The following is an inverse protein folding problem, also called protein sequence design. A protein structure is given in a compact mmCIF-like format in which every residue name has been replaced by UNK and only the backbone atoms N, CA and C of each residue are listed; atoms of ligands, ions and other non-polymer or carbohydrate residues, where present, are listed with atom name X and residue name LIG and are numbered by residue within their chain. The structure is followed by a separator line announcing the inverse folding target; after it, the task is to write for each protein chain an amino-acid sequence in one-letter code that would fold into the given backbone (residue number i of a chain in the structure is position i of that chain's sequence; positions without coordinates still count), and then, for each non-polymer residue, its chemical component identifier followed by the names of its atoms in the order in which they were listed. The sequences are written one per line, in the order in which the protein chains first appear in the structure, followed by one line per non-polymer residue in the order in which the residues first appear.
data_IF_055082354086
#
_entry.id   IF_055082354086
#
_cell.length_a   1.000
_cell.length_b   1.000
_cell.length_c   1.000
_cell.angle_alpha   90.00
_cell.angle_beta   90.00
_cell.angle_gamma   90.00
#
_symmetry.space_group_name_H-M   'P 1'
#
loop_
_entity.id
_entity.type
_entity.pdbx_description
1 polymer ?
#
# COMPACT_ATOMS: atom_id res chain seq x y z
N UNK A 1 14.56 -4.11 -32.35
CA UNK A 1 13.46 -3.96 -31.54
C UNK A 1 14.11 -3.85 -30.34
N UNK A 2 14.17 -2.72 -30.00
CA UNK A 2 15.04 -2.44 -28.29
C UNK A 2 13.62 -2.41 -27.65
N UNK A 3 14.40 -3.38 -26.59
CA UNK A 3 13.25 -4.38 -25.94
C UNK A 3 12.64 -3.08 -25.17
N UNK A 4 10.96 -3.53 -25.33
CA UNK A 4 10.48 -2.71 -24.58
C UNK A 4 10.65 -2.61 -22.66
N UNK A 5 11.33 -1.52 -22.19
CA UNK A 5 11.51 -0.71 -21.18
C UNK A 5 10.43 -1.46 -19.92
N UNK A 6 10.23 -1.77 -19.46
CA UNK A 6 9.01 -2.42 -18.34
C UNK A 6 8.32 -1.16 -18.06
N UNK A 7 7.58 -0.08 -17.29
CA UNK A 7 7.00 0.47 -18.30
C UNK A 7 7.35 1.41 -15.99
N UNK A 8 7.67 0.40 -14.93
CA UNK A 8 8.16 0.88 -13.84
C UNK A 8 9.75 1.03 -13.80
N UNK A 9 10.53 1.03 -15.09
CA UNK A 9 12.29 1.25 -15.18
C UNK A 9 12.09 2.45 -16.45
N UNK A 10 11.14 2.94 -16.61
CA UNK A 10 11.80 4.40 -17.13
C UNK A 10 12.30 5.41 -16.63
N UNK A 11 13.41 5.93 -17.04
CA UNK A 11 14.33 6.51 -16.60
C UNK A 11 15.28 6.59 -15.37
N UNK A 12 15.66 5.22 -14.86
CA UNK A 12 16.26 4.67 -14.35
C UNK A 12 17.05 5.78 -13.08
N UNK A 13 17.71 6.47 -14.50
CA UNK A 13 18.93 7.32 -13.85
C UNK A 13 18.28 8.71 -13.12
N UNK A 14 16.61 8.89 -13.07
CA UNK A 14 16.62 10.09 -12.37
C UNK A 14 16.50 9.53 -10.86
N UNK A 15 16.41 8.38 -10.56
CA UNK A 15 16.54 7.66 -9.12
C UNK A 15 14.53 7.10 -8.74
N UNK A 16 14.50 7.42 -7.94
CA UNK A 16 13.36 6.78 -6.98
C UNK A 16 13.04 7.91 -5.83
N UNK A 17 12.04 9.11 -5.70
CA UNK A 17 12.12 9.83 -5.09
C UNK A 17 11.78 9.35 -3.57
N UNK A 18 12.71 10.00 -2.47
CA UNK A 18 12.56 9.08 -0.84
C UNK A 18 11.23 9.10 -0.66
N UNK A 19 10.55 9.92 -0.84
CA UNK A 19 8.92 10.04 -0.15
C UNK A 19 8.36 8.83 -0.62
N UNK A 20 8.24 8.45 -1.72
CA UNK A 20 7.68 7.25 -2.66
C UNK A 20 7.86 6.07 -2.33
N UNK A 21 9.64 5.99 -1.80
CA UNK A 21 10.45 4.92 -1.17
C UNK A 21 9.51 4.83 0.31
N UNK A 22 10.12 5.47 1.29
CA UNK A 22 8.98 5.40 2.86
C UNK A 22 8.02 4.77 2.55
N UNK A 23 7.02 5.89 1.80
CA UNK A 23 5.40 5.56 1.78
C UNK A 23 5.29 3.83 1.73
N UNK A 24 6.10 3.36 0.12
CA UNK A 24 6.07 2.26 -0.05
C UNK A 24 6.74 1.03 1.10
N UNK A 25 7.65 1.32 1.63
CA UNK A 25 8.16 0.84 3.09
C UNK A 25 7.30 0.99 3.95
N UNK A 26 6.69 1.65 4.61
CA UNK A 26 6.02 2.01 5.89
C UNK A 26 4.60 1.33 5.14
N UNK A 27 3.95 1.33 4.34
CA UNK A 27 2.55 0.37 4.51
C UNK A 27 2.40 -0.80 4.97
N UNK A 28 3.60 -2.03 4.41
CA UNK A 28 3.28 -3.09 4.27
C UNK A 28 3.43 -3.27 5.98
N UNK A 29 4.38 -2.58 6.82
CA UNK A 29 4.74 -2.69 7.98
C UNK A 29 3.31 -1.96 9.07
N UNK A 30 2.54 -1.33 8.32
CA UNK A 30 1.40 -0.36 9.06
C UNK A 30 0.42 -1.62 8.48
N UNK A 31 0.29 -1.98 7.99
CA UNK A 31 -0.45 -3.43 7.23
C UNK A 31 -0.40 -4.83 8.31
N UNK A 32 0.86 -4.77 8.50
CA UNK A 32 0.90 -5.84 9.19
C UNK A 32 0.54 -5.62 10.59
N UNK A 33 0.98 -4.19 11.35
CA UNK A 33 0.65 -4.20 12.55
C UNK A 33 -0.72 -3.87 12.63
N UNK A 34 -1.55 -3.42 11.44
CA UNK A 34 -3.15 -3.44 11.52
C UNK A 34 -3.48 -5.13 11.67
N UNK A 35 -3.34 -6.08 11.28
CA UNK A 35 -3.38 -7.99 11.95
C UNK A 35 -2.61 -7.85 13.35
N UNK A 36 -2.04 -7.25 13.71
CA UNK A 36 -1.62 -7.32 15.24
C UNK A 36 -2.42 -6.84 16.04
N UNK A 37 -2.79 -5.67 15.55
CA UNK A 37 -4.10 -5.08 16.94
C UNK A 37 -5.34 -5.13 16.44
N UNK A 38 -5.56 -5.77 15.58
CA UNK A 38 -6.84 -6.71 15.42
C UNK A 38 -6.92 -7.79 15.86
N UNK A 39 -5.80 -8.73 16.28
CA UNK A 39 -5.53 -9.92 17.02
C UNK A 39 -5.45 -9.20 18.22
N UNK A 40 -4.92 -8.19 18.58
CA UNK A 40 -4.90 -7.40 20.47
C UNK A 40 -6.39 -7.29 20.98
N UNK A 41 -7.25 -6.63 19.73
CA UNK A 41 -8.21 -6.37 20.27
C UNK A 41 -9.26 -7.48 19.98
N UNK A 42 -9.12 -8.82 19.57
CA UNK A 42 -10.26 -9.58 19.77
C UNK A 42 -9.89 -10.70 20.77
N UNK A 43 -8.58 -10.73 21.34
CA UNK A 43 -7.91 -11.46 22.18
C UNK A 43 -7.42 -11.06 23.58
N UNK A 44 -6.73 -9.72 23.39
CA UNK A 44 -6.09 -9.45 24.56
C UNK A 44 -7.18 -7.90 24.94
N UNK A 45 -8.12 -7.48 24.60
CA UNK A 45 -9.12 -6.64 25.19
C UNK A 45 -8.71 -5.26 24.77
N UNK A 46 -7.74 -4.74 23.73
CA UNK A 46 -7.35 -3.44 23.20
C UNK A 46 -8.75 -3.28 22.48
N UNK A 47 -8.94 -1.68 22.65
CA UNK A 47 -9.51 -0.91 22.09
C UNK A 47 -9.37 -0.91 20.77
N UNK A 48 -10.80 -1.29 19.91
CA UNK A 48 -10.99 -1.21 18.73
C UNK A 48 -10.62 0.51 17.88
N UNK A 49 -10.92 1.24 18.91
CA UNK A 49 -10.68 2.68 18.51
C UNK A 49 -8.83 2.63 17.98
N UNK A 50 -8.20 2.38 18.83
CA UNK A 50 -6.80 2.19 18.08
C UNK A 50 -6.51 1.52 16.96
N UNK A 51 -7.02 0.65 16.52
CA UNK A 51 -6.98 -0.42 15.39
C UNK A 51 -7.57 0.74 14.31
N UNK A 52 -8.52 1.22 14.57
CA UNK A 52 -9.51 2.26 14.05
C UNK A 52 -8.51 3.20 13.61
N UNK A 53 -8.08 4.06 14.33
CA UNK A 53 -6.91 5.51 14.40
C UNK A 53 -5.59 4.92 13.59
N UNK A 54 -5.18 4.01 13.62
CA UNK A 54 -3.71 3.57 13.31
C UNK A 54 -4.20 3.08 11.85
N UNK A 55 -5.07 2.28 11.50
CA UNK A 55 -5.56 2.10 10.46
C UNK A 55 -5.85 3.07 9.18
N UNK A 56 -6.52 4.13 9.97
CA UNK A 56 -6.76 5.91 9.31
C UNK A 56 -5.38 6.20 8.72
N UNK A 57 -4.22 5.94 9.63
CA UNK A 57 -3.09 6.85 9.56
C UNK A 57 -2.21 5.92 8.21
N UNK A 58 -2.53 4.50 7.99
CA UNK A 58 -2.14 3.51 7.21
C UNK A 58 -2.16 4.41 5.70
N UNK A 59 -3.64 4.89 5.84
CA UNK A 59 -4.08 5.69 4.07
C UNK A 59 -3.19 7.06 3.57
N UNK A 60 -2.62 7.60 4.83
CA UNK A 60 -1.13 8.44 4.03
C UNK A 60 -0.35 8.04 3.00
N UNK A 61 0.50 6.91 3.35
CA UNK A 61 2.09 6.35 2.62
C UNK A 61 0.90 5.95 0.92
N UNK A 62 -0.54 5.92 1.55
CA UNK A 62 -1.23 4.63 0.17
C UNK A 62 -1.62 6.63 -1.15
N UNK A 63 -1.96 7.30 -0.34
CA UNK A 63 -2.15 8.23 -1.53
C UNK A 63 -1.09 9.08 -1.56
N UNK A 64 0.15 9.27 -0.98
CA UNK A 64 1.04 10.03 -1.51
C UNK A 64 1.81 9.01 -2.66
N UNK A 65 1.41 7.64 -2.57
CA UNK A 65 2.25 6.63 -3.89
C UNK A 65 1.49 6.91 -4.38
N UNK A 66 0.00 6.91 -4.73
CA UNK A 66 -1.32 6.96 -5.53
C UNK A 66 -1.16 8.20 -6.03
N UNK A 67 -0.98 9.95 -5.53
CA UNK A 67 -0.69 10.73 -6.11
C UNK A 67 0.55 10.68 -6.90
N UNK A 68 1.89 10.21 -6.39
CA UNK A 68 3.47 10.53 -7.08
C UNK A 68 2.87 9.69 -7.98
N UNK A 69 2.59 8.47 -8.19
CA UNK A 69 2.72 7.52 -9.12
C UNK A 69 1.57 7.88 -10.91
N UNK A 70 0.77 8.86 -10.44
CA UNK A 70 -0.32 9.54 -11.62
C UNK A 70 1.16 11.04 -11.83
N UNK A 71 1.09 11.95 -10.75
CA UNK A 71 1.63 13.17 -11.57
C UNK A 71 2.72 13.24 -11.70
N UNK A 72 3.95 11.69 -11.70
CA UNK A 72 5.38 11.84 -11.69
C UNK A 72 5.34 10.69 -12.87
N UNK A 73 5.71 11.63 -14.51
CA UNK A 73 5.80 11.14 -15.55
C UNK A 73 6.46 9.72 -15.27
N UNK A 74 7.61 9.45 -14.68
CA UNK A 74 8.78 8.20 -14.84
C UNK A 74 8.41 7.53 -13.19
N UNK A 75 7.03 7.41 -12.96
CA UNK A 75 6.71 6.81 -12.04
C UNK A 75 5.20 5.98 -12.57
N UNK A 76 4.74 6.51 -13.82
CA UNK A 76 3.63 5.51 -14.20
C UNK A 76 2.96 4.63 -14.27
N UNK A 77 4.42 3.41 -14.56
CA UNK A 77 4.78 2.75 -13.86
C UNK A 77 3.91 1.82 -12.84
N UNK A 78 4.34 2.50 -12.01
CA UNK A 78 3.85 2.08 -10.58
C UNK A 78 1.84 2.45 -10.05
N UNK A 79 1.53 3.19 -11.11
CA UNK A 79 0.40 3.86 -11.00
C UNK A 79 -0.80 2.76 -11.10
N UNK A 80 -0.87 1.42 -11.67
CA UNK A 80 -1.90 0.44 -11.59
C UNK A 80 -1.95 -0.32 -10.70
N UNK A 81 -1.01 -0.32 -9.64
CA UNK A 81 -0.41 -0.86 -8.20
C UNK A 81 -0.96 -0.08 -7.35
N UNK A 82 -0.66 1.69 -7.48
CA UNK A 82 -0.69 2.20 -6.47
C UNK A 82 -1.91 2.57 -6.07
N UNK A 83 -3.08 2.97 -7.36
CA UNK A 83 -4.48 2.84 -7.22
C UNK A 83 -5.24 1.96 -6.96
N UNK A 84 -4.57 0.65 -7.15
CA UNK A 84 -5.09 -0.88 -6.77
C UNK A 84 -5.15 -0.52 -5.05
N UNK A 85 -4.50 -0.06 -4.74
CA UNK A 85 -3.94 -0.47 -3.20
C UNK A 85 -5.08 1.00 -2.58
N UNK A 86 -4.94 2.10 -3.39
CA UNK A 86 -6.05 3.10 -2.68
C UNK A 86 -8.02 2.66 -2.80
N UNK A 87 -7.61 1.73 -4.34
CA UNK A 87 -9.30 1.21 -4.10
C UNK A 87 -9.78 0.29 -2.99
N UNK A 88 -8.98 -0.79 -3.09
CA UNK A 88 -8.47 -2.03 -1.92
C UNK A 88 -8.67 -1.17 -0.51
N UNK A 89 -8.08 0.15 -0.09
CA UNK A 89 -8.15 0.73 1.10
C UNK A 89 -9.44 1.75 1.26
N UNK A 90 -10.18 2.29 0.14
CA UNK A 90 -11.23 2.59 0.30
C UNK A 90 -12.22 1.25 0.93
N UNK A 91 -12.14 0.08 -0.20
CA UNK A 91 -13.14 -0.77 0.32
C UNK A 91 -12.81 -1.30 1.75
N UNK A 92 -11.64 -1.12 2.04
CA UNK A 92 -11.07 -1.64 3.75
C UNK A 92 -11.97 -1.05 4.55
N UNK A 93 -11.92 0.55 4.59
CA UNK A 93 -12.88 1.80 4.85
C UNK A 93 -14.45 1.36 5.01
N UNK A 94 -14.81 1.03 3.94
CA UNK A 94 -16.25 0.55 3.42
C UNK A 94 -17.08 -0.91 4.45
N UNK A 95 -15.71 -1.66 4.24
CA UNK A 95 -16.03 -3.06 4.97
C UNK A 95 -16.13 -2.86 6.65
N UNK A 96 -15.37 -1.65 6.91
CA UNK A 96 -14.76 -1.38 8.30
C UNK A 96 -16.16 -1.11 9.03
N UNK A 97 -17.26 -0.50 8.43
CA UNK A 97 -18.11 -0.20 9.08
C UNK A 97 -19.63 -0.73 8.70
N UNK A 98 -19.57 -1.99 8.11
CA UNK A 98 -20.53 -2.55 8.19
C UNK A 98 -21.16 -3.68 8.91
N UNK A 99 -22.22 -4.91 8.22
CA UNK A 99 -22.56 -5.52 9.25
C UNK A 99 -21.68 -7.58 9.41
N UNK A 100 -21.89 -8.16 9.44
CA UNK A 100 -20.94 -8.93 10.35
C UNK A 100 -20.52 -9.66 8.77
N UNK A 101 -20.74 -10.37 7.86
CA UNK A 101 -20.66 -10.26 6.44
C UNK A 101 -19.69 -9.25 5.82
N UNK A 102 -19.91 -8.10 6.24
CA UNK A 102 -18.42 -7.15 5.40
C UNK A 102 -17.32 -7.18 6.48
N UNK A 103 -17.50 -7.20 7.70
CA UNK A 103 -16.40 -6.93 8.61
C UNK A 103 -15.82 -8.62 8.42
N UNK A 104 -16.28 -10.14 7.85
CA UNK A 104 -15.86 -11.06 7.56
C UNK A 104 -14.90 -11.07 6.15
N UNK A 105 -15.39 -9.86 5.22
CA UNK A 105 -14.65 -9.62 4.19
C UNK A 105 -13.80 -8.38 4.70
N UNK A 106 -13.22 -8.05 5.41
CA UNK A 106 -13.05 -7.03 5.78
C UNK A 106 -11.11 -7.87 6.11
N UNK A 107 -10.75 -8.53 6.58
CA UNK A 107 -9.32 -9.29 7.02
C UNK A 107 -8.96 -9.83 5.77
N UNK A 108 -9.77 -10.24 4.84
CA UNK A 108 -9.85 -10.86 3.13
C UNK A 108 -8.81 -9.55 2.46
N UNK A 109 -9.62 -8.40 2.74
CA UNK A 109 -8.99 -7.75 1.62
C UNK A 109 -7.84 -6.87 2.05
N UNK A 110 -7.97 -7.16 3.42
CA UNK A 110 -6.88 -6.58 4.28
C UNK A 110 -5.70 -7.70 3.59
N UNK A 111 -5.76 -8.66 3.42
CA UNK A 111 -4.34 -9.82 2.66
C UNK A 111 -4.17 -9.14 1.30
N UNK A 112 -5.45 -8.68 0.97
CA UNK A 112 -5.26 -8.16 -0.83
C UNK A 112 -4.39 -7.09 -0.85
N UNK A 113 -4.68 -6.17 -0.11
CA UNK A 113 -4.36 -5.13 0.11
C UNK A 113 -2.05 -5.18 0.27
N UNK A 114 -2.41 -6.13 1.64
CA UNK A 114 -0.71 -6.66 1.82
C UNK A 114 0.17 -7.05 1.02
N UNK A 115 -0.80 -7.39 0.13
CA UNK A 115 -0.30 -7.92 -0.73
C UNK A 115 0.44 -7.29 -1.98
N UNK A 116 -0.20 -6.33 -2.52
CA UNK A 116 -0.45 -5.21 -3.01
C UNK A 116 0.78 -4.69 -3.01
N UNK A 117 0.29 -4.06 -1.51
CA UNK A 117 1.80 -3.26 -0.74
C UNK A 117 3.18 -3.53 -1.17
N UNK A 118 3.29 -5.39 -0.85
CA UNK A 118 4.57 -6.07 -1.18
C UNK A 118 4.93 -6.42 -2.47
N UNK A 119 4.18 -6.02 -3.30
CA UNK A 119 4.92 -6.31 -5.08
C UNK A 119 5.06 -4.68 -5.50
N UNK A 120 4.34 -3.64 -4.78
CA UNK A 120 4.33 -2.34 -5.15
C UNK A 120 6.10 -2.22 -4.21
N UNK A 121 5.99 -2.44 -3.25
CA UNK A 121 7.66 -2.22 -2.27
C UNK A 121 8.55 -3.37 -3.20
N UNK A 122 8.48 -4.47 -3.75
CA UNK A 122 9.21 -5.17 -4.41
C UNK A 122 9.88 -4.41 -6.24
N UNK A 123 8.77 -3.96 -6.67
CA UNK A 123 9.26 -3.16 -8.20
C UNK A 123 9.81 -2.16 -7.49
N UNK A 124 9.38 -1.48 -6.68
CA UNK A 124 10.53 0.10 -6.03
C UNK A 124 11.71 -0.40 -5.76
N UNK A 125 12.26 -1.12 -4.89
CA UNK A 125 13.66 -1.22 -4.70
C UNK A 125 13.76 -2.09 -5.72
N UNK A 126 13.36 -2.94 -6.82
CA UNK A 126 14.19 -3.73 -8.16
C UNK A 126 14.16 -2.33 -8.69
N UNK A 127 13.52 -1.35 -8.80
CA UNK A 127 14.15 -0.32 -9.71
C UNK A 127 15.00 0.52 -8.99
N UNK A 128 15.41 0.61 -7.68
CA UNK A 128 16.20 1.46 -6.71
C UNK A 128 17.55 0.76 -7.19
N UNK A 129 17.56 -0.68 -6.98
CA UNK A 129 19.07 -1.29 -7.39
C UNK A 129 19.57 -1.34 -9.46
N UNK A 130 18.68 -0.77 -10.34
CA UNK A 130 19.37 -0.81 -11.22
C UNK A 130 19.43 0.72 -11.08
N UNK A 131 19.60 1.79 -9.90
CA UNK A 131 19.96 3.19 -10.53
C UNK A 131 21.50 3.14 -9.83
N UNK A 132 21.82 2.14 -8.91
CA UNK A 132 23.02 1.99 -8.45
C UNK A 132 24.14 1.30 -9.16
#
# INVERSE_FOLDING_TARGET
MTASSHDTFVAPERGTPALFVWSARLLPVALAGQFFLAGQSLFAGLPWSIHGMVGGLAGVPIVVMAIMACAIGYLRGFAWWACGALALYGVQIALATGDATMLALHPFNASLLLITALVLLAKIERRRALHT
#
